data_IF_318943491535
#
_entry.id   IF_318943491535
#
_cell.length_a   1.000
_cell.length_b   1.000
_cell.length_c   1.000
_cell.angle_alpha   90.00
_cell.angle_beta   90.00
_cell.angle_gamma   90.00
#
_symmetry.space_group_name_H-M   'P 1'
#
loop_
_entity.id
_entity.type
_entity.pdbx_description
1 polymer ?
#
# COMPACT_ATOMS: atom_id res chain seq x y z
N UNK A 1 -21.76 35.92 19.04
CA UNK A 1 -21.69 35.01 18.25
C UNK A 1 -20.82 33.76 18.45
N UNK A 2 -20.55 33.07 19.69
CA UNK A 2 -19.83 32.55 19.67
C UNK A 2 -20.13 31.20 18.74
N UNK A 3 -19.20 31.26 17.43
CA UNK A 3 -19.28 29.75 16.77
C UNK A 3 -18.76 28.92 17.39
N UNK A 4 -19.44 27.92 18.09
CA UNK A 4 -18.42 26.79 18.37
C UNK A 4 -18.31 25.89 17.14
N UNK A 5 -17.11 25.96 17.25
CA UNK A 5 -16.05 25.00 16.30
C UNK A 5 -16.43 23.57 17.38
N UNK A 6 -17.26 22.65 16.60
CA UNK A 6 -17.22 21.65 16.78
C UNK A 6 -15.89 20.75 16.69
N UNK A 7 -14.85 20.52 17.37
CA UNK A 7 -14.14 19.86 16.70
C UNK A 7 -14.05 18.29 15.89
N UNK A 8 -13.61 19.18 14.60
CA UNK A 8 -13.71 17.89 13.05
C UNK A 8 -13.29 16.17 13.65
N UNK A 9 -13.96 15.71 12.95
CA UNK A 9 -13.33 14.03 12.73
C UNK A 9 -12.63 14.26 11.76
N UNK A 10 -11.66 13.46 11.93
CA UNK A 10 -10.13 13.40 10.54
C UNK A 10 -9.82 11.83 10.53
N UNK A 11 -10.45 11.43 9.86
CA UNK A 11 -9.92 9.58 9.31
C UNK A 11 -9.39 9.47 8.24
N UNK A 12 -8.12 8.78 8.69
CA UNK A 12 -7.26 8.67 7.69
C UNK A 12 -6.90 7.40 7.52
N UNK A 13 -6.57 6.17 6.59
CA UNK A 13 -6.06 5.04 6.17
C UNK A 13 -4.93 4.68 5.87
N UNK A 14 -3.98 3.68 6.09
CA UNK A 14 -3.14 3.56 5.65
C UNK A 14 -3.31 2.38 5.11
N UNK A 15 -2.43 1.33 4.24
CA UNK A 15 -2.23 0.17 3.39
C UNK A 15 -0.88 -0.51 4.00
N UNK A 16 -0.75 -2.08 3.98
CA UNK A 16 0.49 -2.89 4.29
C UNK A 16 0.93 -2.98 2.57
N UNK A 17 2.31 -3.05 2.64
CA UNK A 17 2.88 -3.61 1.08
C UNK A 17 1.64 -4.78 0.39
N UNK A 18 0.97 -5.57 0.70
CA UNK A 18 0.85 -6.57 0.18
C UNK A 18 -0.93 -6.20 -0.36
N UNK A 19 -1.71 -5.08 0.05
CA UNK A 19 -2.86 -4.91 -0.52
C UNK A 19 -3.01 -4.32 -2.10
N UNK A 20 -4.37 -5.19 -2.47
CA UNK A 20 -4.21 -5.34 -3.82
C UNK A 20 -3.39 -4.13 -4.86
N UNK A 21 -3.90 -3.10 -4.49
CA UNK A 21 -3.94 -1.39 -5.67
C UNK A 21 -2.20 -1.36 -5.05
N UNK A 22 -1.72 -1.58 -3.85
CA UNK A 22 -0.59 -1.45 -3.62
C UNK A 22 0.39 -2.62 -4.18
N UNK A 23 0.45 -3.61 -4.42
CA UNK A 23 0.70 -4.81 -5.24
C UNK A 23 0.76 -4.50 -7.01
N UNK A 24 -0.21 -3.97 -7.21
CA UNK A 24 -0.45 -3.16 -8.75
C UNK A 24 1.00 -2.24 -9.00
N UNK A 25 0.85 -1.23 -8.05
CA UNK A 25 1.98 0.00 -7.88
C UNK A 25 3.23 -0.84 -7.86
N UNK A 26 3.37 -1.57 -7.17
CA UNK A 26 4.87 -1.83 -6.89
C UNK A 26 5.56 -3.03 -8.28
N UNK A 27 4.43 -3.60 -8.45
CA UNK A 27 5.07 -4.14 -9.87
C UNK A 27 5.15 -3.03 -11.09
N UNK A 28 4.10 -1.76 -10.89
CA UNK A 28 4.25 -0.96 -12.28
C UNK A 28 5.65 -0.68 -12.22
N UNK A 29 5.79 -0.06 -10.81
CA UNK A 29 7.08 1.04 -10.24
C UNK A 29 8.34 0.01 -10.68
N UNK A 30 8.33 -1.59 -10.11
CA UNK A 30 9.36 -2.53 -10.43
C UNK A 30 9.65 -2.74 -12.37
N UNK A 31 8.75 -2.07 -12.66
CA UNK A 31 8.84 -2.51 -14.62
C UNK A 31 9.54 -1.48 -15.21
N UNK A 32 9.39 -0.18 -14.12
CA UNK A 32 9.90 1.30 -15.00
C UNK A 32 11.31 1.37 -14.30
N UNK A 33 11.57 1.11 -13.13
CA UNK A 33 13.08 0.68 -12.77
C UNK A 33 14.01 -0.77 -13.18
N UNK A 34 12.99 -1.46 -13.88
CA UNK A 34 14.40 -2.59 -14.57
C UNK A 34 14.24 -2.09 -16.30
N UNK A 35 13.23 -1.37 -16.66
CA UNK A 35 13.67 -0.74 -18.21
C UNK A 35 14.72 0.52 -17.77
N UNK A 36 14.50 1.90 -17.34
CA UNK A 36 15.56 2.81 -16.71
C UNK A 36 16.85 2.04 -16.17
N UNK A 37 17.10 0.99 -15.49
CA UNK A 37 17.83 0.45 -15.54
C UNK A 37 18.47 -0.14 -16.78
N UNK A 38 18.20 -0.62 -17.80
CA UNK A 38 18.51 -0.69 -18.85
C UNK A 38 19.20 0.14 -19.81
N UNK A 39 17.96 1.21 -19.90
CA UNK A 39 17.73 2.40 -20.89
C UNK A 39 18.09 3.49 -20.26
N UNK A 40 18.71 4.06 -19.58
CA UNK A 40 18.86 5.41 -19.10
C UNK A 40 18.02 6.55 -19.74
N UNK A 41 17.28 5.95 -21.04
CA UNK A 41 16.62 6.75 -21.81
C UNK A 41 15.11 6.46 -22.36
N UNK A 42 14.78 5.42 -21.67
CA UNK A 42 13.37 4.49 -21.46
C UNK A 42 12.14 5.38 -21.14
N UNK A 43 11.36 5.58 -21.82
CA UNK A 43 10.31 6.00 -21.82
C UNK A 43 8.95 5.15 -21.31
N UNK A 44 8.39 5.50 -20.52
CA UNK A 44 7.60 4.20 -19.57
C UNK A 44 6.67 4.90 -19.11
N UNK A 45 5.12 4.17 -19.87
CA UNK A 45 3.81 4.81 -19.13
C UNK A 45 3.54 3.10 -19.25
N UNK A 46 3.09 2.69 -18.04
CA UNK A 46 2.84 1.48 -17.41
C UNK A 46 1.41 1.42 -16.43
N UNK A 47 0.72 0.63 -16.92
CA UNK A 47 -0.72 0.58 -16.10
C UNK A 47 -0.74 -0.69 -15.41
N UNK A 48 -1.17 -1.27 -14.14
CA UNK A 48 -1.32 -2.87 -13.72
C UNK A 48 -2.43 -2.68 -12.86
N UNK A 49 -3.50 -4.12 -12.78
CA UNK A 49 -4.58 -4.23 -12.85
C UNK A 49 -4.79 -5.86 -12.24
N UNK A 50 -5.11 -6.20 -11.34
CA UNK A 50 -4.77 -7.40 -10.25
C UNK A 50 -6.10 -7.99 -9.96
N UNK A 51 -6.64 -8.72 -10.25
CA UNK A 51 -7.77 -9.56 -9.40
C UNK A 51 -8.31 -10.51 -9.77
N UNK A 52 -8.79 -11.76 -8.87
CA UNK A 52 -8.71 -13.03 -9.51
C UNK A 52 -8.17 -14.13 -9.53
N UNK A 53 -6.77 -14.19 -9.25
CA UNK A 53 -5.62 -14.99 -9.33
C UNK A 53 -5.02 -14.22 -11.27
N UNK A 54 -5.45 -13.36 -11.37
CA UNK A 54 -5.07 -12.55 -12.83
C UNK A 54 -4.21 -10.79 -12.55
N UNK A 55 -3.12 -11.19 -12.77
CA UNK A 55 -2.63 -9.90 -13.63
C UNK A 55 -2.49 -8.74 -15.32
N UNK A 56 -3.00 -8.40 -15.42
CA UNK A 56 -3.27 -7.55 -16.85
C UNK A 56 -1.63 -6.17 -16.73
N UNK A 57 -0.85 -6.23 -17.46
CA UNK A 57 0.03 -5.58 -17.60
C UNK A 57 -0.11 -4.34 -19.10
N UNK A 58 -0.33 -3.32 -19.32
CA UNK A 58 -0.81 -2.76 -20.34
C UNK A 58 -0.19 -1.12 -19.95
N UNK A 59 0.44 -0.73 -21.50
CA UNK A 59 0.75 0.73 -21.58
C UNK A 59 1.62 1.16 -22.83
N UNK A 60 2.30 1.88 -22.69
CA UNK A 60 3.16 2.66 -23.81
C UNK A 60 4.72 2.64 -23.65
N UNK A 61 5.27 2.22 -24.21
CA UNK A 61 7.16 1.96 -24.05
C UNK A 61 8.01 2.68 -25.37
N UNK A 62 8.60 3.41 -24.89
CA UNK A 62 9.84 3.50 -26.09
C UNK A 62 11.31 3.58 -25.18
N UNK A 63 11.72 1.82 -25.46
CA UNK A 63 13.04 1.73 -25.05
C UNK A 63 13.87 0.57 -25.75
N UNK A 64 15.10 0.65 -25.64
CA UNK A 64 16.07 -0.56 -26.35
C UNK A 64 16.11 -1.73 -25.54
N UNK A 65 15.77 -1.29 -24.71
CA UNK A 65 15.79 -2.55 -23.36
C UNK A 65 14.64 -3.99 -24.03
N UNK A 66 14.55 -5.23 -23.57
CA UNK A 66 14.17 -6.28 -23.46
C UNK A 66 14.12 -7.12 -22.57
N UNK A 67 13.42 -7.34 -21.90
CA UNK A 67 13.26 -8.56 -20.67
C UNK A 67 11.65 -8.85 -20.52
N UNK A 68 11.91 -10.10 -19.75
CA UNK A 68 10.49 -10.92 -19.50
C UNK A 68 9.91 -10.40 -18.69
N UNK A 69 8.74 -9.19 -18.66
CA UNK A 69 7.93 -8.32 -18.22
C UNK A 69 7.32 -9.36 -16.94
N UNK A 70 6.50 -10.47 -17.78
CA UNK A 70 5.57 -11.34 -16.99
C UNK A 70 6.14 -11.90 -15.61
N UNK A 71 7.62 -12.77 -15.78
CA UNK A 71 8.05 -13.43 -14.92
C UNK A 71 8.74 -12.48 -13.88
N UNK A 72 9.04 -11.04 -14.49
CA UNK A 72 9.66 -9.56 -13.13
C UNK A 72 8.20 -9.59 -12.39
N UNK A 73 7.13 -9.43 -12.97
CA UNK A 73 5.71 -9.34 -12.12
C UNK A 73 5.63 -10.52 -11.14
N UNK A 74 5.71 -11.52 -11.30
CA UNK A 74 5.33 -12.96 -10.50
C UNK A 74 6.68 -12.76 -9.65
N UNK A 75 7.80 -12.44 -10.11
CA UNK A 75 8.79 -11.99 -8.63
C UNK A 75 8.74 -11.16 -7.73
N UNK A 76 7.88 -10.54 -8.18
CA UNK A 76 7.95 -9.19 -7.30
C UNK A 76 6.19 -9.66 -6.61
N UNK A 77 5.68 -10.18 -7.41
CA UNK A 77 4.15 -10.50 -6.31
C UNK A 77 4.60 -11.67 -5.16
N UNK A 78 5.54 -12.80 -5.77
CA UNK A 78 6.32 -13.54 -4.68
C UNK A 78 6.86 -12.99 -3.93
N UNK A 79 7.95 -12.10 -3.69
CA UNK A 79 8.55 -11.00 -2.79
C UNK A 79 7.83 -10.32 -1.87
N UNK A 80 6.53 -10.01 -2.48
CA UNK A 80 5.84 -9.49 -1.40
C UNK A 80 5.58 -10.27 -0.30
N UNK A 81 5.09 -11.74 -0.35
CA UNK A 81 4.75 -12.92 0.23
C UNK A 81 3.92 -13.48 -0.09
N UNK A 82 2.89 -13.66 -1.43
CA UNK A 82 2.30 -13.98 -1.67
C UNK A 82 2.68 -15.75 -2.85
N UNK A 83 2.58 -16.93 -2.37
CA UNK A 83 2.59 -18.03 -2.51
C UNK A 83 2.32 -18.22 -3.69
N UNK A 84 0.88 -17.60 -4.18
CA UNK A 84 0.10 -18.54 -5.57
C UNK A 84 0.56 -18.27 -6.69
N UNK A 85 0.50 -18.71 -7.39
CA UNK A 85 0.83 -18.54 -8.77
C UNK A 85 -0.18 -17.59 -9.46
N UNK A 86 0.02 -16.57 -10.43
CA UNK A 86 -1.02 -15.75 -11.08
C UNK A 86 -0.79 -15.83 -12.55
N UNK A 87 -1.59 -15.55 -12.95
CA UNK A 87 -1.83 -15.19 -14.37
C UNK A 87 -1.16 -13.82 -15.02
N UNK A 88 -0.42 -13.93 -16.07
CA UNK A 88 -0.17 -12.62 -16.09
C UNK A 88 -0.35 -12.60 -17.75
N UNK A 89 -1.03 -11.24 -17.81
CA UNK A 89 -1.37 -10.81 -19.59
C UNK A 89 -0.48 -9.29 -19.43
N UNK A 90 0.48 -9.42 -20.82
CA UNK A 90 1.05 -8.59 -20.99
C UNK A 90 0.99 -7.69 -22.34
N UNK A 91 -0.23 -6.87 -22.45
CA UNK A 91 0.26 -5.93 -23.88
C UNK A 91 0.78 -4.21 -23.45
N UNK A 92 1.83 -4.85 -23.80
CA UNK A 92 2.91 -2.99 -24.13
C UNK A 92 2.92 -2.52 -25.83
N UNK A 93 2.56 -1.89 -25.95
CA UNK A 93 2.80 -1.16 -27.37
C UNK A 93 3.82 0.32 -27.39
N UNK A 94 4.58 0.35 -28.35
CA UNK A 94 5.64 1.16 -28.82
C UNK A 94 4.85 2.11 -29.01
N UNK A 95 5.62 3.58 -27.72
CA UNK A 95 5.12 4.71 -27.85
C UNK A 95 4.65 5.62 -29.47
N UNK A 96 3.37 5.98 -29.27
CA UNK A 96 3.29 6.87 -30.95
C UNK A 96 4.50 7.77 -31.74
N UNK A 97 4.66 8.01 -32.74
CA UNK A 97 5.64 8.99 -33.20
C UNK A 97 5.63 10.06 -32.44
N UNK A 98 4.29 11.08 -32.48
CA UNK A 98 4.03 12.23 -31.57
C UNK A 98 4.26 12.14 -30.21
N UNK A 99 4.51 11.09 -29.37
CA UNK A 99 4.67 11.16 -28.26
C UNK A 99 5.80 11.06 -27.82
N UNK A 100 7.10 10.61 -29.14
CA UNK A 100 8.15 10.14 -28.98
C UNK A 100 8.84 11.48 -28.98
N UNK A 101 8.11 12.09 -29.22
CA UNK A 101 8.64 13.88 -29.79
C UNK A 101 8.94 14.64 -28.61
N UNK A 102 8.11 14.22 -27.22
CA UNK A 102 7.88 15.03 -26.16
C UNK A 102 9.64 14.50 -25.24
N UNK A 103 10.42 15.09 -25.94
CA UNK A 103 11.82 14.90 -25.54
C UNK A 103 12.30 15.40 -23.92
N UNK A 104 11.60 16.46 -23.32
CA UNK A 104 11.63 17.12 -21.97
C UNK A 104 10.57 17.34 -21.37
N UNK A 105 10.20 17.02 -20.24
CA UNK A 105 8.91 17.51 -19.65
C UNK A 105 7.98 16.50 -19.23
N UNK A 106 6.75 17.51 -18.75
CA UNK A 106 5.88 16.53 -18.57
C UNK A 106 4.82 16.37 -19.45
N UNK A 107 4.03 15.08 -19.74
CA UNK A 107 3.96 14.50 -21.45
C UNK A 107 2.48 15.30 -21.29
N UNK A 108 1.93 15.64 -20.41
CA UNK A 108 0.41 15.79 -20.15
C UNK A 108 0.36 16.98 -18.61
N UNK A 109 -1.18 17.48 -19.25
CA UNK A 109 -1.58 18.89 -18.24
C UNK A 109 -1.69 18.26 -16.35
N UNK A 110 -1.19 19.04 -15.93
CA UNK A 110 -1.39 18.24 -14.52
C UNK A 110 -1.12 19.80 -13.32
N UNK A 111 -2.03 19.07 -12.82
CA UNK A 111 -2.62 20.38 -10.98
C UNK A 111 -1.49 19.43 -10.23
N UNK A 112 -1.03 20.01 -9.77
CA UNK A 112 0.30 19.97 -8.09
C UNK A 112 -0.67 20.49 -7.13
N UNK A 113 -0.80 19.87 -5.90
CA UNK A 113 -1.32 20.56 -5.01
C UNK A 113 -0.04 20.32 -3.77
N UNK A 114 0.07 21.07 -2.71
CA UNK A 114 1.50 20.46 -2.00
C UNK A 114 0.46 21.43 -0.69
N UNK A 115 0.57 20.34 0.54
CA UNK A 115 0.23 21.00 1.91
C UNK A 115 0.83 20.35 2.46
N UNK A 116 1.16 21.13 3.69
CA UNK A 116 2.60 20.76 5.11
C UNK A 116 1.61 21.41 6.45
N UNK A 117 2.03 20.57 7.50
CA UNK A 117 1.74 21.06 8.98
C UNK A 117 2.90 21.04 9.76
N UNK A 118 2.35 21.97 10.48
CA UNK A 118 3.52 21.54 11.99
C UNK A 118 3.36 20.84 13.10
N UNK A 119 1.92 19.73 12.81
CA UNK A 119 1.69 18.79 14.19
C UNK A 119 2.36 17.73 14.17
N UNK A 120 3.56 17.56 13.11
CA UNK A 120 4.48 16.30 13.03
C UNK A 120 5.98 17.31 13.09
N UNK A 121 6.86 16.13 13.00
CA UNK A 121 7.98 16.30 12.65
C UNK A 121 8.30 16.11 11.41
N UNK A 122 7.31 15.16 10.58
CA UNK A 122 7.39 14.87 9.19
C UNK A 122 6.26 15.90 8.23
N UNK A 123 6.20 16.81 8.91
CA UNK A 123 5.74 17.92 8.40
C UNK A 123 3.83 17.61 7.55
N UNK A 124 3.38 16.55 8.42
CA UNK A 124 2.31 15.92 7.74
C UNK A 124 1.46 15.57 8.91
N UNK A 125 -0.23 15.78 8.88
CA UNK A 125 -1.29 15.44 9.85
C UNK A 125 -0.43 14.52 10.66
N UNK A 126 -1.04 14.74 12.20
CA UNK A 126 -0.36 13.48 12.88
C UNK A 126 -1.64 12.10 12.79
N UNK A 127 -2.54 12.31 12.63
CA UNK A 127 -3.39 10.59 12.02
C UNK A 127 -2.67 10.23 10.68
N UNK A 128 -2.30 10.98 9.97
CA UNK A 128 -1.45 10.25 8.24
C UNK A 128 0.17 9.89 9.10
N UNK A 129 0.47 10.09 9.62
CA UNK A 129 1.75 9.85 10.46
C UNK A 129 1.68 8.58 11.47
N UNK A 130 0.49 8.24 12.10
CA UNK A 130 0.09 7.11 12.95
C UNK A 130 -0.40 6.44 11.64
N UNK A 131 -1.73 6.46 11.11
CA UNK A 131 -1.57 5.41 10.07
C UNK A 131 -0.56 4.77 9.41
N UNK A 132 0.81 5.02 8.65
CA UNK A 132 1.42 5.32 8.24
C UNK A 132 2.52 4.28 8.62
N UNK A 133 2.36 4.59 10.26
CA UNK A 133 3.61 4.10 10.87
C UNK A 133 2.63 2.62 11.93
N UNK A 134 1.67 2.66 11.78
CA UNK A 134 1.22 1.16 12.05
C UNK A 134 0.95 0.53 11.01
N UNK A 135 1.01 0.80 9.86
CA UNK A 135 0.85 0.23 8.54
C UNK A 135 2.02 -0.77 8.19
N UNK A 136 3.31 0.55 8.46
CA UNK A 136 4.43 -0.06 8.28
C UNK A 136 4.69 -1.50 9.05
N UNK A 137 4.55 -1.30 10.63
CA UNK A 137 4.94 -1.63 11.56
C UNK A 137 4.52 -3.33 11.14
N UNK A 138 2.72 -2.75 10.75
CA UNK A 138 2.29 -4.44 10.61
C UNK A 138 3.02 -5.13 9.88
N UNK A 139 3.40 -4.47 8.11
CA UNK A 139 4.53 -5.16 7.51
C UNK A 139 6.14 -5.71 8.37
N UNK A 140 6.46 -5.14 9.07
CA UNK A 140 7.40 -5.38 9.84
C UNK A 140 7.56 -6.05 10.72
N UNK A 141 6.44 -6.45 11.48
CA UNK A 141 6.24 -7.78 12.00
C UNK A 141 6.06 -8.97 11.63
N UNK A 142 5.00 -8.94 10.49
CA UNK A 142 5.37 -10.22 9.61
C UNK A 142 6.34 -10.99 8.88
N UNK A 143 7.34 -9.70 8.86
CA UNK A 143 8.83 -9.70 7.67
C UNK A 143 10.25 -10.57 8.95
N UNK A 144 9.59 -10.13 10.26
CA UNK A 144 10.78 -10.14 11.06
C UNK A 144 10.66 -10.92 12.43
N UNK A 145 9.06 -11.11 13.00
CA UNK A 145 8.54 -11.55 14.40
C UNK A 145 8.04 -12.93 13.60
N UNK A 146 9.18 -13.96 14.33
CA UNK A 146 8.47 -15.48 13.73
C UNK A 146 6.93 -15.52 14.78
N UNK A 147 6.53 -15.05 15.59
CA UNK A 147 5.40 -15.00 16.18
C UNK A 147 4.15 -14.47 15.50
N UNK A 148 4.50 -13.95 14.53
CA UNK A 148 3.58 -13.50 12.98
C UNK A 148 3.80 -13.99 11.62
N UNK A 149 4.29 -15.37 12.09
CA UNK A 149 4.36 -15.82 10.66
C UNK A 149 2.69 -16.73 10.32
N UNK A 150 1.52 -16.01 10.81
CA UNK A 150 0.20 -16.70 10.94
C UNK A 150 0.10 -15.53 9.65
N UNK A 151 0.43 -14.12 9.74
CA UNK A 151 -0.16 -12.97 9.06
C UNK A 151 0.45 -13.18 7.86
N UNK A 152 -0.38 -12.67 6.64
CA UNK A 152 -0.84 -12.70 5.51
C UNK A 152 -0.53 -11.32 4.95
N UNK A 153 0.31 -11.14 3.37
CA UNK A 153 0.68 -10.00 3.08
C UNK A 153 -0.29 -8.25 3.70
N UNK A 154 -1.57 -9.12 3.22
CA UNK A 154 -3.02 -7.67 2.64
C UNK A 154 -3.18 -7.54 4.19
N UNK A 155 -3.59 -6.06 4.68
CA UNK A 155 -3.59 -5.64 5.79
C UNK A 155 -4.26 -3.55 5.61
N UNK A 156 -4.60 -3.38 6.62
CA UNK A 156 -5.15 -1.98 6.87
C UNK A 156 -5.15 -0.78 7.66
N UNK A 157 -4.33 -0.27 7.88
CA UNK A 157 -4.75 0.41 9.37
C UNK A 157 -5.91 1.81 8.84
N UNK A 158 -6.63 2.00 9.73
CA UNK A 158 -7.41 3.22 9.76
C UNK A 158 -7.49 4.06 11.37
N UNK A 159 -7.47 5.41 11.29
CA UNK A 159 -7.26 6.09 12.31
C UNK A 159 -8.31 6.94 12.26
N UNK A 160 -9.34 7.72 13.15
CA UNK A 160 -9.87 8.60 13.42
C UNK A 160 -9.42 9.20 14.31
N UNK A 161 -9.15 10.23 14.69
CA UNK A 161 -9.09 11.78 15.29
C UNK A 161 -9.88 12.77 15.47
N UNK A 162 -10.27 13.47 16.93
CA UNK A 162 -10.73 14.73 17.06
C UNK A 162 -9.83 15.07 17.89
N UNK A 163 -9.30 16.24 16.91
CA UNK A 163 -8.70 17.21 17.53
C UNK A 163 -7.29 16.62 17.69
N UNK A 164 -6.49 16.80 18.67
CA UNK A 164 -5.17 15.82 19.18
C UNK A 164 -5.33 14.21 19.58
N UNK A 165 -6.58 14.31 19.79
CA UNK A 165 -7.25 12.70 20.35
C UNK A 165 -7.56 11.60 19.65
N UNK A 166 -6.67 10.41 19.49
CA UNK A 166 -7.36 9.51 18.71
C UNK A 166 -8.50 8.75 19.26
N UNK A 167 -9.16 8.80 18.32
CA UNK A 167 -11.02 8.20 19.41
C UNK A 167 -11.28 6.49 18.63
N UNK A 168 -10.38 6.22 17.54
CA UNK A 168 -10.90 5.23 16.85
C UNK A 168 -9.51 4.55 15.99
N UNK A 169 -9.26 2.80 16.79
CA UNK A 169 -7.91 2.20 15.65
C UNK A 169 -8.64 1.24 15.10
N UNK A 170 -9.09 0.70 13.75
CA UNK A 170 -9.32 0.03 13.24
C UNK A 170 -7.62 -0.80 12.30
N UNK A 171 -7.80 -2.02 12.97
CA UNK A 171 -6.79 -2.81 11.97
C UNK A 171 -7.56 -3.79 11.14
N UNK A 172 -7.28 -4.10 10.11
CA UNK A 172 -7.68 -5.37 9.11
C UNK A 172 -6.43 -5.64 8.48
N UNK A 173 -6.14 -7.30 9.47
CA UNK A 173 -4.78 -7.79 8.84
C UNK A 173 -5.25 -9.07 8.47
N UNK A 174 -4.91 -9.65 7.42
CA UNK A 174 -5.10 -11.17 7.00
C UNK A 174 -4.72 -12.31 7.46
N UNK A 175 -4.47 -13.87 7.83
CA UNK A 175 -4.21 -13.95 8.30
C UNK A 175 -4.41 -15.71 7.49
N UNK A 176 -3.66 -16.83 8.25
CA UNK A 176 -4.04 -18.08 7.74
C UNK A 176 -5.44 -18.66 8.58
N UNK A 177 -5.61 -19.66 8.21
CA UNK A 177 -6.80 -20.01 8.85
C UNK A 177 -6.59 -20.93 10.53
N UNK A 178 -5.48 -21.05 10.56
CA UNK A 178 -4.88 -21.87 11.32
C UNK A 178 -4.54 -21.26 12.94
N UNK A 179 -4.93 -19.80 12.90
CA UNK A 179 -5.28 -19.02 14.01
C UNK A 179 -6.68 -18.74 14.29
N UNK A 180 -6.51 -18.33 15.60
CA UNK A 180 -8.10 -17.83 15.42
C UNK A 180 -7.96 -16.58 16.05
N UNK A 181 -9.38 -15.83 15.62
CA UNK A 181 -9.45 -13.98 15.76
C UNK A 181 -9.00 -13.85 17.01
N UNK A 182 -8.92 -14.61 18.47
CA UNK A 182 -8.81 -13.76 19.38
C UNK A 182 -7.56 -13.58 19.53
N UNK A 183 -6.72 -14.96 19.25
CA UNK A 183 -5.23 -14.76 18.90
C UNK A 183 -4.47 -13.66 18.24
N UNK A 184 -5.30 -13.22 17.37
CA UNK A 184 -4.99 -12.38 16.18
C UNK A 184 -5.07 -10.92 16.64
N UNK A 185 -6.43 -10.94 17.34
CA UNK A 185 -6.69 -9.54 18.49
C UNK A 185 -5.48 -9.51 19.13
N UNK A 186 -5.30 -10.54 20.35
CA UNK A 186 -4.06 -10.15 21.44
C UNK A 186 -3.13 -9.87 20.87
N UNK A 187 -2.16 -10.57 20.10
CA UNK A 187 -1.56 -10.40 19.25
C UNK A 187 -1.09 -8.63 18.57
N UNK A 188 -1.95 -8.66 17.82
CA UNK A 188 -1.89 -6.93 17.36
C UNK A 188 -2.49 -5.82 18.17
N UNK A 189 -3.30 -6.14 19.47
CA UNK A 189 -3.23 -5.18 20.52
C UNK A 189 -1.49 -4.97 20.85
N UNK A 190 -1.43 -5.47 21.49
CA UNK A 190 -0.22 -5.87 22.48
C UNK A 190 1.35 -5.40 21.83
N UNK A 191 1.11 -5.82 20.32
CA UNK A 191 2.47 -6.05 20.04
C UNK A 191 2.46 -4.76 19.01
N UNK A 192 1.31 -4.51 18.19
CA UNK A 192 1.59 -3.17 17.32
C UNK A 192 0.84 -1.82 17.54
N UNK A 193 -0.31 -1.95 18.44
CA UNK A 193 -1.19 -1.04 18.57
C UNK A 193 -1.07 -0.42 19.96
N UNK A 194 -0.88 -1.07 20.89
CA UNK A 194 -0.65 -0.32 22.58
C UNK A 194 1.02 0.50 22.48
N UNK A 195 1.92 -0.24 22.09
CA UNK A 195 3.31 0.60 21.63
C UNK A 195 3.31 1.72 21.23
N UNK A 196 2.36 1.83 19.71
CA UNK A 196 2.20 3.27 19.30
C UNK A 196 1.44 4.46 19.56
N UNK A 197 0.31 3.73 20.72
CA UNK A 197 -1.14 4.88 20.81
C UNK A 197 -1.08 4.82 22.20
N UNK A 198 -0.44 3.57 22.94
CA UNK A 198 -0.62 3.69 24.61
C UNK A 198 -2.02 3.62 24.58
N UNK A 199 -2.35 3.99 26.06
CA UNK A 199 -4.12 3.93 26.47
C UNK A 199 -4.98 4.80 25.80
N UNK A 200 -4.38 5.75 25.46
CA UNK A 200 -5.14 6.71 25.07
C UNK A 200 -6.31 6.60 23.90
N UNK A 201 -6.17 5.47 23.18
CA UNK A 201 -7.54 5.31 21.81
C UNK A 201 -8.55 4.43 22.79
N UNK A 202 -9.82 5.32 22.17
CA UNK A 202 -11.11 4.67 22.72
C UNK A 202 -11.59 3.82 22.77
N UNK A 203 -11.45 3.86 21.34
CA UNK A 203 -11.93 2.53 20.58
C UNK A 203 -11.69 1.59 19.24
N UNK A 204 -10.80 -0.02 19.88
CA UNK A 204 -9.63 -0.50 19.04
C UNK A 204 -10.64 -1.49 18.33
N UNK A 205 -10.57 -1.65 16.95
CA UNK A 205 -11.25 -2.60 16.56
C UNK A 205 -10.42 -3.24 15.55
N UNK A 206 -10.16 -4.90 15.59
CA UNK A 206 -9.19 -5.77 14.83
C UNK A 206 -10.38 -6.51 14.12
N UNK A 207 -9.93 -6.03 12.40
CA UNK A 207 -10.89 -7.63 11.92
C UNK A 207 -12.52 -7.18 12.23
N UNK A 208 -13.26 -6.51 12.40
CA UNK A 208 -14.50 -6.30 13.12
C UNK A 208 -15.49 -6.94 11.92
N UNK A 209 -14.90 -7.76 10.80
CA UNK A 209 -16.51 -7.89 9.73
C UNK A 209 -16.20 -9.33 9.96
N UNK A 210 -15.06 -9.86 10.83
CA UNK A 210 -15.05 -11.75 10.69
C UNK A 210 -13.43 -11.58 10.56
N UNK A 211 -13.11 -13.11 9.97
CA UNK A 211 -12.10 -13.65 9.54
C UNK A 211 -11.50 -12.75 8.71
N UNK A 212 -10.54 -12.15 8.20
CA UNK A 212 -9.72 -12.08 7.32
C UNK A 212 -8.75 -13.21 6.66
N UNK A 213 -9.17 -13.88 5.80
CA UNK A 213 -8.57 -15.27 5.66
C UNK A 213 -8.20 -15.21 3.53
N UNK A 214 -8.93 -14.86 3.19
CA UNK A 214 -8.48 -14.21 2.08
C UNK A 214 -7.68 -13.31 1.22
N UNK A 215 -6.64 -13.28 0.64
CA UNK A 215 -5.69 -11.75 0.53
C UNK A 215 -5.20 -12.40 -0.39
N UNK A 216 -4.89 -10.89 -1.42
CA UNK A 216 -4.58 -11.05 -2.88
C UNK A 216 -4.95 -10.58 -3.75
N UNK A 217 -4.74 -11.08 -4.98
CA UNK A 217 -5.17 -11.28 -5.99
C UNK A 217 -6.63 -12.02 -6.18
#
# INVERSE_FOLDING_TARGET
LFCYFLPMFKTVESVTMGQPDKVCDQIAEAIVDEYLRRDVHANVDIHVFGAHGMLMIGGEVSSSADFDIGALAKKVYQEIGYPDDIEVFVNIETASEEMQHVKNGVRDTVVINGYATNETRERLPRSVVFAHTLARRLDDLRKTDPKFSWMKPDGKVQISMQGDHVQTVTVLASHHVSINAKDVKTALLERLIMPAIGEDAVQIFINPIGEFTVAGF
#
